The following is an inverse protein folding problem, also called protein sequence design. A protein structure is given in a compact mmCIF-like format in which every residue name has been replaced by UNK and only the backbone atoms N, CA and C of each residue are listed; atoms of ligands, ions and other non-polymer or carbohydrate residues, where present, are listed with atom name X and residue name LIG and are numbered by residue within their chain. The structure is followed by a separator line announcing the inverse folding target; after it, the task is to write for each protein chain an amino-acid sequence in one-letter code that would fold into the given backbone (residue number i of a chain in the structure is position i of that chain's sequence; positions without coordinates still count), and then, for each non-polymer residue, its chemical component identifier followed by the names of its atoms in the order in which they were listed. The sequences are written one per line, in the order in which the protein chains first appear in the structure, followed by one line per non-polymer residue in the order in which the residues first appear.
data_IF_858442855707
#
_entry.id   IF_858442855707
#
_cell.length_a   1.000
_cell.length_b   1.000
_cell.length_c   1.000
_cell.angle_alpha   90.00
_cell.angle_beta   90.00
_cell.angle_gamma   90.00
#
_symmetry.space_group_name_H-M   'P 1'
#
loop_
_entity.id
_entity.type
_entity.pdbx_description
1 polymer ?
#
# COMPACT_ATOMS: atom_id res chain seq x y z
N UNK A 1 26.61 16.50 13.44
CA UNK A 1 26.53 16.27 11.98
C UNK A 1 27.40 17.05 11.78
N UNK A 2 28.25 15.96 10.75
CA UNK A 2 29.26 16.73 9.78
C UNK A 2 28.17 17.07 8.39
N UNK A 3 28.56 18.68 7.81
CA UNK A 3 27.97 19.03 7.01
C UNK A 3 28.73 18.12 6.05
N UNK A 4 27.49 17.14 5.42
CA UNK A 4 27.75 16.29 4.03
C UNK A 4 27.58 16.93 2.91
N UNK A 5 28.80 16.69 2.01
CA UNK A 5 29.28 17.70 0.88
C UNK A 5 28.04 16.94 -0.46
N UNK A 6 27.29 18.06 -1.42
CA UNK A 6 26.33 17.79 -1.78
C UNK A 6 26.90 16.81 -3.22
N UNK A 7 28.14 16.44 -3.08
CA UNK A 7 29.29 15.19 -3.65
C UNK A 7 28.77 14.20 -3.47
N UNK A 8 28.78 13.43 -2.25
CA UNK A 8 28.13 12.75 -1.59
C UNK A 8 26.61 12.48 -1.31
N UNK A 9 26.05 13.64 -1.49
CA UNK A 9 24.19 13.01 -1.61
C UNK A 9 23.81 12.76 -3.31
N UNK A 10 24.56 13.90 -3.81
CA UNK A 10 24.44 13.21 -5.51
C UNK A 10 24.11 11.93 -5.98
N UNK A 11 24.80 11.14 -5.79
CA UNK A 11 24.59 9.54 -6.02
C UNK A 11 23.36 8.92 -5.41
N UNK A 12 23.18 9.09 -3.80
CA UNK A 12 22.21 8.81 -3.08
C UNK A 12 20.77 9.36 -3.70
N UNK A 13 20.97 10.27 -3.70
CA UNK A 13 19.65 10.99 -4.46
C UNK A 13 19.25 10.42 -5.97
N UNK A 14 20.18 10.33 -6.91
CA UNK A 14 20.01 9.39 -7.63
C UNK A 14 19.59 8.16 -7.78
N UNK A 15 20.15 7.45 -6.74
CA UNK A 15 19.79 5.82 -6.21
C UNK A 15 18.43 5.58 -5.90
N UNK A 16 17.42 6.68 -5.05
CA UNK A 16 16.83 6.92 -4.84
C UNK A 16 15.56 7.16 -5.64
N UNK A 17 15.86 8.22 -6.95
CA UNK A 17 15.28 8.46 -8.08
C UNK A 17 15.03 7.44 -8.84
N UNK A 18 15.87 6.54 -8.94
CA UNK A 18 16.04 5.18 -9.77
C UNK A 18 14.89 3.98 -9.33
N UNK A 19 15.33 4.12 -7.97
CA UNK A 19 14.01 3.24 -7.56
C UNK A 19 12.72 3.44 -7.28
N UNK A 20 12.54 4.70 -7.16
CA UNK A 20 11.30 5.38 -6.77
C UNK A 20 10.32 5.48 -8.23
N UNK A 21 11.23 5.48 -9.26
CA UNK A 21 9.94 5.80 -10.59
C UNK A 21 9.40 5.03 -11.00
N UNK A 22 10.05 3.77 -10.94
CA UNK A 22 9.01 2.42 -11.20
C UNK A 22 8.25 2.05 -10.66
N UNK A 23 8.39 2.52 -8.94
CA UNK A 23 7.27 1.96 -7.86
C UNK A 23 6.23 3.49 -8.04
N UNK A 24 6.57 4.53 -8.24
CA UNK A 24 5.76 5.67 -8.59
C UNK A 24 4.49 5.23 -9.87
N UNK A 25 5.06 4.88 -10.89
CA UNK A 25 4.55 3.87 -12.46
C UNK A 25 3.33 2.90 -11.32
N UNK A 26 4.09 1.84 -11.03
CA UNK A 26 2.96 1.15 -10.40
C UNK A 26 1.89 1.65 -9.75
N UNK A 27 1.96 2.53 -9.02
CA UNK A 27 0.86 3.26 -7.98
C UNK A 27 -0.07 4.30 -9.16
N UNK A 28 0.33 4.67 -9.68
CA UNK A 28 -0.38 5.93 -11.44
C UNK A 28 -1.07 4.61 -11.63
N UNK A 29 -0.31 3.36 -12.60
CA UNK A 29 -1.07 2.58 -13.38
C UNK A 29 -2.49 1.60 -12.74
N UNK A 30 -2.12 1.13 -10.97
CA UNK A 30 -2.93 1.24 -10.50
C UNK A 30 -4.39 1.80 -10.09
N UNK A 31 -3.73 3.29 -9.94
CA UNK A 31 -5.43 4.39 -10.01
C UNK A 31 -6.25 4.09 -11.64
N UNK A 32 -5.08 4.04 -12.59
CA UNK A 32 -5.56 4.07 -13.53
C UNK A 32 -6.66 3.28 -13.66
N UNK A 33 -6.16 2.11 -13.81
CA UNK A 33 -7.00 0.76 -13.83
C UNK A 33 -8.09 0.87 -13.01
N UNK A 34 -8.04 1.26 -11.97
CA UNK A 34 -9.23 1.43 -10.71
C UNK A 34 -10.54 2.70 -11.84
N UNK A 35 -9.64 3.43 -12.35
CA UNK A 35 -10.59 4.20 -13.07
C UNK A 35 -11.48 3.64 -14.18
N UNK A 36 -10.43 3.03 -15.07
CA UNK A 36 -11.32 1.84 -16.38
C UNK A 36 -11.91 1.44 -15.73
N UNK A 37 -11.85 0.67 -14.83
CA UNK A 37 -12.37 -0.55 -13.96
C UNK A 37 -14.15 0.46 -13.64
N UNK A 38 -13.87 1.18 -13.46
CA UNK A 38 -15.42 1.65 -12.89
C UNK A 38 -16.22 2.62 -13.46
N UNK A 39 -15.61 2.96 -14.71
CA UNK A 39 -15.83 3.57 -16.14
C UNK A 39 -17.05 2.22 -16.68
N UNK A 40 -15.95 1.20 -16.83
CA UNK A 40 -16.77 0.00 -17.51
C UNK A 40 -17.70 -0.43 -17.07
N UNK A 41 -17.48 -0.65 -15.61
CA UNK A 41 -19.15 -0.65 -14.93
C UNK A 41 -19.78 0.44 -14.69
N UNK A 42 -19.68 1.46 -15.02
CA UNK A 42 -20.79 2.57 -15.41
C UNK A 42 -21.50 1.70 -16.07
N UNK A 43 -21.08 1.71 -16.95
CA UNK A 43 -21.57 1.60 -18.51
C UNK A 43 -22.99 0.52 -18.63
N UNK A 44 -22.58 -0.07 -17.42
CA UNK A 44 -23.80 -1.07 -17.24
C UNK A 44 -24.93 -0.50 -16.33
N UNK A 45 -25.14 0.46 -15.65
CA UNK A 45 -25.67 1.51 -14.98
C UNK A 45 -25.39 1.51 -13.60
N UNK A 46 -26.27 2.55 -13.23
CA UNK A 46 -26.08 2.89 -11.31
C UNK A 46 -26.25 1.68 -10.54
N UNK A 47 -27.27 0.56 -10.68
CA UNK A 47 -27.67 -0.48 -10.00
C UNK A 47 -25.88 -1.53 -10.47
N UNK A 48 -25.16 -1.67 -11.53
CA UNK A 48 -23.81 -2.43 -11.29
C UNK A 48 -23.14 -1.33 -10.72
N UNK A 49 -22.54 -0.13 -10.47
CA UNK A 49 -21.49 0.43 -9.94
C UNK A 49 -21.82 0.82 -8.04
N UNK A 50 -23.10 0.16 -8.21
CA UNK A 50 -24.05 0.42 -6.52
C UNK A 50 -23.76 -0.91 -5.98
N UNK A 51 -23.50 -2.22 -6.90
CA UNK A 51 -23.55 -3.42 -6.51
C UNK A 51 -21.45 -4.11 -6.06
N UNK A 52 -20.65 -2.87 -6.72
CA UNK A 52 -19.50 -3.16 -6.42
C UNK A 52 -19.40 -2.41 -5.13
N UNK A 53 -19.64 -1.04 -4.97
CA UNK A 53 -19.44 0.10 -4.36
C UNK A 53 -19.99 -0.45 -2.95
N UNK A 54 -20.79 -1.51 -2.80
CA UNK A 54 -21.39 -1.99 -1.32
C UNK A 54 -20.13 -2.81 -0.77
N UNK A 55 -19.94 -3.92 -1.42
CA UNK A 55 -18.68 -4.54 -1.39
C UNK A 55 -17.49 -3.97 -1.07
N UNK A 56 -16.92 -3.10 -1.55
CA UNK A 56 -15.73 -2.42 -1.84
C UNK A 56 -14.49 -2.13 -0.57
N UNK A 57 -15.21 -1.63 0.37
CA UNK A 57 -14.40 -1.79 2.09
C UNK A 57 -14.46 -3.27 2.24
N UNK A 58 -15.00 -4.42 2.12
CA UNK A 58 -14.55 -5.36 2.55
C UNK A 58 -13.51 -6.34 1.55
N UNK A 59 -13.71 -5.30 0.48
CA UNK A 59 -12.49 -5.91 -0.29
C UNK A 59 -11.28 -5.48 -0.42
N UNK A 60 -10.98 -4.09 -0.31
CA UNK A 60 -10.40 -3.14 0.22
C UNK A 60 -9.57 -3.53 1.85
N UNK A 61 -10.40 -3.95 2.80
CA UNK A 61 -9.58 -5.36 3.88
C UNK A 61 -9.30 -6.49 3.54
N UNK A 62 -9.80 -7.20 2.58
CA UNK A 62 -8.47 -8.25 2.37
C UNK A 62 -7.45 -8.10 1.79
N UNK A 63 -7.44 -7.18 0.91
CA UNK A 63 -5.93 -6.13 0.23
C UNK A 63 -5.03 -5.85 1.08
N UNK A 64 -5.88 -5.09 2.25
CA UNK A 64 -5.05 -4.80 3.30
C UNK A 64 -4.20 -5.56 4.26
N UNK A 65 -5.40 -6.97 4.42
CA UNK A 65 -4.71 -8.46 5.31
C UNK A 65 -3.77 -8.48 4.25
N UNK A 66 -3.44 -8.97 3.03
CA UNK A 66 -2.57 -9.67 1.91
C UNK A 66 -1.58 -8.72 2.15
N UNK A 67 -1.45 -7.21 1.54
CA UNK A 67 -0.41 -6.52 2.36
C UNK A 67 0.46 -6.86 3.37
N UNK A 68 -0.15 -6.55 4.36
CA UNK A 68 0.28 -6.91 5.69
C UNK A 68 1.14 -8.35 5.57
N UNK A 69 0.47 -9.60 5.39
CA UNK A 69 1.44 -10.45 5.15
C UNK A 69 2.61 -10.19 4.69
N UNK A 70 2.42 -9.44 3.51
CA UNK A 70 3.99 -9.61 2.01
C UNK A 70 4.67 -8.76 3.46
N UNK A 71 4.53 -7.80 3.82
CA UNK A 71 5.14 -6.55 4.42
C UNK A 71 5.99 -7.70 6.11
N UNK A 72 5.54 -8.17 6.17
CA UNK A 72 5.88 -9.16 7.26
C UNK A 72 7.38 -9.65 6.56
N UNK A 73 7.64 -10.69 5.25
CA UNK A 73 8.26 -11.20 4.87
C UNK A 73 8.88 -10.49 3.98
N UNK A 74 8.63 -9.11 3.23
CA UNK A 74 9.59 -8.48 2.05
C UNK A 74 10.80 -7.82 2.93
N UNK A 75 10.46 -7.18 4.48
CA UNK A 75 11.36 -6.76 4.62
C UNK A 75 12.20 -7.99 5.38
N UNK A 76 11.99 -9.06 5.79
CA UNK A 76 13.09 -9.65 6.46
C UNK A 76 14.38 -10.41 4.87
N UNK A 77 13.54 -10.14 3.43
CA UNK A 77 14.79 -10.63 2.83
C UNK A 77 15.28 -9.16 2.08
N UNK A 78 14.61 -7.59 2.61
CA UNK A 78 15.51 -6.82 2.05
C UNK A 78 17.07 -6.94 3.18
N UNK A 79 16.89 -7.13 4.62
CA UNK A 79 17.22 -7.54 5.52
C UNK A 79 18.82 -8.74 5.37
N UNK A 80 18.23 -9.56 4.83
CA UNK A 80 19.51 -10.76 4.64
C UNK A 80 20.21 -10.65 2.84
N UNK A 81 19.28 -9.60 1.93
CA UNK A 81 20.27 -9.35 1.13
C UNK A 81 21.06 -8.23 1.31
N UNK A 82 20.56 -7.28 2.18
CA UNK A 82 21.88 -6.13 2.33
C UNK A 82 22.99 -6.64 3.34
N UNK A 83 22.68 -7.72 3.90
CA UNK A 83 23.56 -8.88 4.88
C UNK A 83 24.63 -9.71 3.74
N UNK A 84 24.36 -9.57 2.47
CA UNK A 84 24.95 -10.90 1.70
C UNK A 84 24.07 -12.31 1.50
N UNK A 85 23.19 -12.36 2.96
CA UNK A 85 22.81 -13.78 2.76
C UNK A 85 21.38 -14.39 1.62
N UNK A 86 22.37 -14.30 0.59
CA UNK A 86 20.91 -14.81 -0.46
C UNK A 86 20.42 -16.54 -0.10
N UNK A 87 21.05 -17.14 0.85
CA UNK A 87 20.38 -18.10 1.33
C UNK A 87 19.30 -17.76 2.53
N UNK A 88 19.45 -17.12 3.47
CA UNK A 88 18.61 -16.64 4.06
C UNK A 88 17.88 -15.90 3.73
N UNK A 89 18.12 -14.86 2.15
CA UNK A 89 16.58 -14.24 1.80
C UNK A 89 15.68 -15.96 0.91
N UNK A 90 16.32 -16.50 0.34
CA UNK A 90 15.80 -17.48 0.07
C UNK A 90 14.84 -18.78 0.79
N UNK A 91 15.21 -18.94 1.94
CA UNK A 91 14.21 -19.39 3.35
C UNK A 91 13.40 -18.37 3.33
N UNK A 92 13.47 -17.48 3.59
CA UNK A 92 12.54 -16.29 3.93
C UNK A 92 11.48 -16.38 2.50
N UNK A 93 11.58 -16.30 1.43
CA UNK A 93 10.88 -16.78 0.66
C UNK A 93 9.95 -17.67 0.59
N UNK A 94 10.54 -18.81 1.16
CA UNK A 94 10.10 -20.32 0.66
C UNK A 94 9.14 -20.21 1.92
N UNK A 95 9.24 -19.89 3.57
CA UNK A 95 8.27 -19.30 4.24
C UNK A 95 7.62 -18.53 4.07
N UNK A 96 7.38 -17.50 3.51
CA UNK A 96 6.61 -16.47 2.90
C UNK A 96 5.67 -16.92 1.97
N UNK A 97 6.24 -17.94 0.71
CA UNK A 97 5.15 -18.29 -0.21
C UNK A 97 4.26 -19.51 0.94
N UNK A 98 4.47 -20.63 1.46
CA UNK A 98 3.76 -21.12 2.16
C UNK A 98 2.80 -20.45 3.20
N UNK A 99 3.29 -19.50 4.00
CA UNK A 99 2.40 -18.98 4.44
C UNK A 99 1.50 -18.06 4.19
N UNK A 100 1.78 -17.40 3.18
CA UNK A 100 1.11 -16.80 2.40
C UNK A 100 -0.47 -17.09 1.40
N UNK A 101 0.20 -18.28 0.93
CA UNK A 101 -0.88 -19.29 0.12
C UNK A 101 -1.79 -19.98 1.66
N UNK A 102 -1.13 -19.87 2.34
CA UNK A 102 -2.34 -20.71 3.72
C UNK A 102 -3.21 -19.85 3.91
N UNK A 103 -2.46 -18.65 4.36
CA UNK A 103 -3.36 -17.07 4.87
C UNK A 103 -4.48 -16.44 3.83
N UNK A 104 -3.93 -16.93 2.34
CA UNK A 104 -4.48 -16.47 0.75
C UNK A 104 -6.00 -18.10 0.94
N UNK A 105 -5.92 -18.53 1.44
CA UNK A 105 -6.62 -19.95 1.27
C UNK A 105 -7.60 -20.16 2.06
N UNK A 106 -7.24 -19.38 3.64
CA UNK A 106 -8.06 -19.01 4.61
C UNK A 106 -9.38 -17.74 4.48
N UNK A 107 -8.59 -17.16 4.04
CA UNK A 107 -9.18 -15.81 3.50
C UNK A 107 -10.27 -16.39 2.47
N UNK A 108 -9.96 -17.14 0.96
CA UNK A 108 -10.38 -17.17 -0.40
C UNK A 108 -11.98 -18.04 0.41
N UNK A 109 -11.82 -19.07 1.43
CA UNK A 109 -12.60 -20.07 2.01
C UNK A 109 -13.68 -19.37 2.70
N UNK A 110 -13.08 -18.30 3.63
CA UNK A 110 -13.91 -16.84 4.37
C UNK A 110 -15.13 -16.24 3.66
N UNK A 111 -14.24 -15.68 2.52
CA UNK A 111 -14.74 -14.89 1.68
C UNK A 111 -16.02 -15.81 1.17
N UNK A 112 -15.55 -17.30 0.53
CA UNK A 112 -16.85 -17.75 -0.20
C UNK A 112 -17.64 -18.23 0.82
N UNK A 113 -17.98 -18.41 2.15
CA UNK A 113 -18.33 -18.86 3.10
C UNK A 113 -19.40 -17.68 3.26
N UNK A 114 -19.33 -16.53 3.26
CA UNK A 114 -19.91 -15.37 3.42
C UNK A 114 -20.41 -14.53 2.48
N UNK A 115 -19.89 -14.78 1.12
CA UNK A 115 -20.27 -13.77 -0.12
C UNK A 115 -21.81 -13.93 -0.04
N UNK A 116 -22.66 -14.68 -0.04
CA UNK A 116 -24.24 -15.06 -0.04
C UNK A 116 -24.56 -13.86 0.82
N UNK A 117 -24.48 -13.72 2.46
CA UNK A 117 -24.54 -13.19 3.42
C UNK A 117 -24.14 -11.51 3.60
N UNK A 118 -23.12 -11.72 2.97
CA UNK A 118 -22.16 -10.23 2.79
C UNK A 118 -23.14 -8.94 3.12
N UNK A 119 -23.73 -9.38 1.15
CA UNK A 119 -24.54 -8.02 0.90
C UNK A 119 -25.89 -7.39 2.02
N UNK A 120 -26.11 -8.58 2.48
CA UNK A 120 -27.32 -8.74 3.19
C UNK A 120 -26.92 -7.52 4.90
N UNK A 121 -25.87 -8.08 4.84
CA UNK A 121 -25.39 -7.49 6.18
C UNK A 121 -24.80 -6.11 6.21
N UNK A 122 -24.23 -5.94 5.09
CA UNK A 122 -23.88 -4.35 4.93
C UNK A 122 -25.47 -3.35 4.60
N UNK A 123 -26.24 -3.88 4.41
CA UNK A 123 -27.51 -3.17 4.22
C UNK A 123 -28.09 -3.07 2.64
N UNK A 124 -27.39 -4.02 1.94
CA UNK A 124 -27.62 -3.91 0.38
C UNK A 124 -29.15 -3.91 -0.16
N UNK A 125 -29.53 -2.93 -1.25
CA UNK A 125 -30.73 -2.83 -1.43
C UNK A 125 -30.83 -4.50 -2.29
N UNK A 126 -32.05 -5.01 -2.01
CA UNK A 126 -32.64 -6.23 -2.26
C UNK A 126 -32.17 -6.50 -4.02
N UNK A 127 -32.25 -5.28 -5.06
CA UNK A 127 -32.08 -5.08 -6.12
C UNK A 127 -30.31 -5.52 -7.21
N UNK A 128 -29.44 -5.32 -6.11
CA UNK A 128 -28.17 -5.35 -6.21
C UNK A 128 -27.19 -6.12 -5.06
N UNK A 129 -28.23 -6.94 -4.49
CA UNK A 129 -27.20 -7.81 -3.41
C UNK A 129 -27.04 -9.14 -3.98
N UNK A 130 -27.94 -9.54 -5.36
CA UNK A 130 -27.17 -10.69 -6.14
C UNK A 130 -25.92 -10.13 -7.22
N UNK A 131 -25.89 -9.33 -8.09
CA UNK A 131 -24.77 -8.96 -8.58
C UNK A 131 -23.68 -8.39 -7.46
N UNK A 132 -24.14 -7.78 -6.28
CA UNK A 132 -22.91 -7.86 -5.21
C UNK A 132 -22.21 -8.85 -4.67
N UNK A 133 -23.04 -10.05 -4.31
CA UNK A 133 -22.78 -11.16 -4.17
C UNK A 133 -21.95 -12.25 -5.02
N UNK A 134 -22.24 -12.13 -6.09
CA UNK A 134 -21.29 -12.59 -7.28
C UNK A 134 -19.96 -11.93 -7.40
N UNK A 135 -20.06 -10.65 -7.68
CA UNK A 135 -18.73 -10.00 -7.63
C UNK A 135 -17.50 -10.74 -6.70
N UNK A 136 -18.07 -10.25 -5.41
CA UNK A 136 -17.46 -10.89 -4.12
C UNK A 136 -17.14 -12.01 -4.15
N UNK A 137 -17.58 -12.99 -4.50
CA UNK A 137 -17.26 -14.48 -4.43
C UNK A 137 -16.10 -14.43 -6.09
N UNK A 138 -16.13 -14.20 -6.84
CA UNK A 138 -15.30 -13.94 -7.76
C UNK A 138 -13.93 -13.10 -7.12
N UNK A 139 -13.82 -12.26 -6.24
CA UNK A 139 -12.93 -11.48 -5.72
C UNK A 139 -12.20 -12.16 -4.70
N UNK A 140 -13.14 -13.07 -3.71
CA UNK A 140 -12.90 -13.91 -2.88
C UNK A 140 -11.93 -15.10 -4.06
N UNK A 141 -12.28 -15.84 -5.00
CA UNK A 141 -11.06 -16.62 -6.05
C UNK A 141 -10.03 -15.96 -6.36
N UNK A 142 -10.29 -14.46 -6.60
CA UNK A 142 -8.94 -14.17 -7.00
C UNK A 142 -7.85 -13.94 -5.54
N UNK A 143 -8.27 -13.88 -4.00
CA UNK A 143 -7.25 -13.53 -3.24
C UNK A 143 -6.09 -14.65 -3.21
N UNK A 144 -5.64 -15.67 -3.67
CA UNK A 144 -4.82 -16.40 -3.46
C UNK A 144 -3.52 -15.79 -4.81
N UNK A 145 -3.86 -15.40 -6.18
CA UNK A 145 -3.52 -15.04 -7.10
C UNK A 145 -2.85 -13.51 -6.32
N UNK A 146 -3.94 -12.54 -6.13
CA UNK A 146 -3.51 -11.50 -5.41
C UNK A 146 -2.04 -11.50 -4.53
N UNK A 147 -2.71 -12.14 -3.68
CA UNK A 147 -1.67 -12.51 -2.23
C UNK A 147 -0.05 -12.94 -2.67
N UNK A 148 -0.22 -13.74 -4.18
CA UNK A 148 1.02 -14.34 -4.95
C UNK A 148 1.45 -12.92 -5.19
N UNK A 149 1.29 -12.06 -6.59
CA UNK A 149 1.24 -10.70 -6.65
C UNK A 149 1.82 -9.38 -5.67
N UNK A 150 1.27 -9.64 -4.82
CA UNK A 150 1.27 -8.99 -3.58
C UNK A 150 3.22 -9.20 -3.28
N UNK A 151 3.44 -10.66 -2.90
CA UNK A 151 4.55 -10.80 -2.02
C UNK A 151 5.68 -11.19 -3.09
N UNK A 152 5.58 -11.63 -4.04
CA UNK A 152 6.43 -11.58 -5.16
C UNK A 152 6.82 -10.11 -5.79
N UNK A 153 5.75 -9.27 -5.96
CA UNK A 153 6.13 -8.12 -6.13
C UNK A 153 7.18 -7.30 -5.27
N UNK A 154 6.41 -7.33 -3.90
CA UNK A 154 6.89 -6.90 -2.82
C UNK A 154 9.09 -7.90 -2.41
N UNK A 155 9.01 -8.39 -2.99
CA UNK A 155 10.34 -9.88 -2.60
C UNK A 155 11.43 -9.13 -3.91
N UNK A 156 10.62 -8.86 -4.72
CA UNK A 156 11.64 -7.80 -6.43
C UNK A 156 11.77 -6.78 -6.08
N UNK A 157 10.75 -5.77 -5.12
CA UNK A 157 11.12 -4.34 -4.58
C UNK A 157 12.57 -4.40 -4.14
N UNK A 158 12.39 -5.48 -3.08
CA UNK A 158 13.10 -5.42 -1.56
C UNK A 158 14.31 -6.32 -2.42
N UNK A 159 14.70 -7.16 -3.44
CA UNK A 159 15.93 -7.31 -4.05
C UNK A 159 16.64 -6.35 -4.92
N UNK A 160 15.91 -5.11 -5.09
CA UNK A 160 15.92 -3.77 -6.10
C UNK A 160 15.77 -4.03 -7.36
N UNK A 161 14.53 -4.93 -7.64
CA UNK A 161 14.14 -5.18 -8.70
C UNK A 161 13.00 -4.03 -8.59
N UNK A 162 13.24 -3.13 -8.82
CA UNK A 162 11.57 -2.42 -8.91
C UNK A 162 11.03 -2.06 -10.27
N UNK A 163 11.84 -2.37 -11.14
CA UNK A 163 11.65 -2.31 -12.46
C UNK A 163 10.05 -3.79 -13.45
N UNK A 164 10.88 -4.83 -12.62
CA UNK A 164 10.11 -5.90 -13.11
C UNK A 164 8.47 -5.73 -12.67
N UNK A 165 8.25 -5.39 -11.16
CA UNK A 165 6.69 -5.24 -10.88
C UNK A 165 6.36 -4.36 -11.35
N UNK A 166 7.15 -3.16 -11.73
CA UNK A 166 6.32 -1.78 -12.23
C UNK A 166 6.01 -2.43 -13.95
N UNK A 167 6.59 -2.82 -14.73
CA UNK A 167 6.25 -3.69 -16.26
C UNK A 167 5.12 -4.37 -16.51
N UNK A 168 4.98 -5.26 -15.21
CA UNK A 168 3.89 -6.61 -14.96
C UNK A 168 3.01 -5.98 -14.48
N UNK A 169 2.74 -4.91 -13.34
CA UNK A 169 1.40 -4.25 -12.91
C UNK A 169 1.27 -2.92 -14.21
N UNK A 170 1.52 -3.09 -15.12
CA UNK A 170 1.01 -1.93 -16.04
C UNK A 170 0.79 -2.87 -17.30
N UNK A 171 1.13 -3.93 -17.83
CA UNK A 171 0.45 -5.32 -18.19
C UNK A 171 -1.03 -5.75 -17.74
N UNK A 172 -0.52 -6.15 -16.08
CA UNK A 172 -1.65 -5.75 -15.63
C UNK A 172 -3.17 -4.80 -15.95
N UNK A 173 -2.97 -3.87 -15.76
CA UNK A 173 -3.78 -2.82 -16.16
C UNK A 173 -4.28 -3.21 -17.40
N UNK A 174 -3.23 -3.08 -18.54
CA UNK A 174 -3.48 -3.72 -20.11
C UNK A 174 -4.53 -5.04 -20.46
N UNK A 175 -3.82 -6.05 -19.83
CA UNK A 175 -4.55 -7.22 -19.60
C UNK A 175 -6.15 -7.03 -18.71
N UNK A 176 -6.21 -6.39 -17.95
CA UNK A 176 -7.84 -6.06 -17.79
C UNK A 176 -8.65 -5.36 -18.10
N UNK A 177 -8.29 -4.57 -18.94
CA UNK A 177 -9.09 -3.91 -19.83
C UNK A 177 -9.66 -4.57 -20.51
N UNK A 178 -8.61 -5.29 -22.12
CA UNK A 178 -8.57 -6.42 -22.37
C UNK A 178 -9.77 -7.72 -22.15
N UNK A 179 -10.11 -7.87 -21.03
CA UNK A 179 -10.49 -9.18 -20.05
C UNK A 179 -12.16 -8.75 -19.97
N UNK A 180 -11.87 -7.18 -19.50
CA UNK A 180 -13.19 -6.79 -18.80
C UNK A 180 -13.77 -6.22 -19.94
N UNK A 181 -13.45 -5.99 -21.14
CA UNK A 181 -14.13 -6.04 -22.56
C UNK A 181 -14.62 -7.07 -23.17
N UNK A 182 -14.00 -8.06 -22.99
CA UNK A 182 -14.85 -9.68 -23.09
C UNK A 182 -16.06 -10.11 -22.17
N UNK A 183 -15.76 -9.69 -21.03
CA UNK A 183 -16.35 -10.72 -20.03
C UNK A 183 -17.65 -9.77 -19.42
N UNK A 184 -17.72 -8.06 -19.40
CA UNK A 184 -18.59 -7.52 -19.11
C UNK A 184 -19.76 -7.67 -20.12
N UNK A 185 -19.87 -7.74 -21.22
CA UNK A 185 -21.10 -7.89 -22.42
C UNK A 185 -21.59 -9.17 -22.24
N UNK A 186 -20.59 -10.18 -21.39
CA UNK A 186 -21.48 -11.68 -21.03
C UNK A 186 -22.23 -12.00 -19.93
N UNK A 187 -21.52 -11.44 -19.27
CA UNK A 187 -21.51 -11.93 -17.56
C UNK A 187 -22.02 -10.78 -17.07
N UNK A 188 -21.99 -9.26 -16.95
CA UNK A 188 -22.57 -8.23 -16.14
C UNK A 188 -21.00 -7.75 -14.72
N UNK A 189 -21.43 -7.07 -14.23
CA UNK A 189 -20.97 -7.39 -12.50
C UNK A 189 -19.49 -8.15 -12.40
N UNK A 190 -20.71 -9.71 -12.63
CA UNK A 190 -19.69 -10.65 -12.19
C UNK A 190 -18.58 -10.74 -13.32
N UNK A 191 -18.99 -10.41 -14.73
CA UNK A 191 -17.89 -10.18 -15.66
C UNK A 191 -16.63 -9.20 -14.96
N UNK A 192 -17.13 -8.09 -14.65
CA UNK A 192 -15.52 -7.27 -14.41
C UNK A 192 -15.05 -7.87 -13.56
N UNK A 193 -15.42 -9.13 -12.22
CA UNK A 193 -15.00 -9.36 -11.36
C UNK A 193 -13.96 -10.67 -12.23
N UNK A 194 -14.55 -11.17 -13.32
CA UNK A 194 -13.54 -12.11 -14.00
C UNK A 194 -12.59 -11.96 -14.75
N UNK A 195 -12.43 -10.74 -15.32
CA UNK A 195 -11.72 -10.07 -16.12
C UNK A 195 -10.33 -9.65 -15.28
N UNK A 196 -10.99 -8.91 -13.88
CA UNK A 196 -9.70 -8.35 -13.06
C UNK A 196 -8.81 -9.34 -12.82
N UNK A 197 -9.97 -10.55 -11.74
CA UNK A 197 -8.96 -11.99 -11.70
C UNK A 197 -8.31 -12.92 -12.51
N UNK A 198 -8.70 -13.03 -14.08
CA UNK A 198 -7.89 -13.68 -15.13
C UNK A 198 -6.85 -12.88 -15.01
N UNK A 199 -6.18 -11.17 -15.28
CA UNK A 199 -5.60 -10.61 -15.54
C UNK A 199 -4.67 -10.79 -14.11
N UNK A 200 -5.15 -10.58 -13.22
CA UNK A 200 -3.90 -10.82 -11.87
C UNK A 200 -3.79 -12.28 -12.09
N UNK A 201 -4.18 -13.45 -12.03
CA UNK A 201 -3.87 -14.81 -12.20
C UNK A 201 -2.29 -14.35 -13.00
N UNK A 202 -2.73 -14.14 -14.68
CA UNK A 202 -1.41 -13.82 -15.46
C UNK A 202 -0.09 -13.01 -14.84
N UNK A 203 -0.17 -12.00 -14.16
CA UNK A 203 0.54 -10.87 -14.32
C UNK A 203 0.95 -12.07 -12.47
N UNK A 204 -0.05 -12.30 -11.77
CA UNK A 204 0.47 -13.01 -10.58
C UNK A 204 1.53 -14.43 -11.18
N UNK A 205 1.09 -15.19 -11.74
CA UNK A 205 2.03 -16.40 -12.20
C UNK A 205 3.51 -15.68 -12.79
N UNK A 206 3.34 -14.66 -13.82
CA UNK A 206 4.91 -14.15 -14.27
C UNK A 206 5.61 -13.97 -13.21
N UNK A 207 4.81 -12.76 -12.37
CA UNK A 207 5.60 -12.40 -11.05
C UNK A 207 6.46 -13.47 -10.36
N UNK A 208 5.61 -14.46 -10.10
CA UNK A 208 6.06 -15.70 -9.37
C UNK A 208 7.21 -16.12 -10.45
N UNK A 209 6.82 -16.65 -11.24
CA UNK A 209 8.11 -17.08 -12.71
C UNK A 209 9.57 -16.36 -12.49
N UNK A 210 8.92 -14.56 -12.63
CA UNK A 210 10.56 -13.67 -12.36
C UNK A 210 11.17 -13.65 -10.51
N UNK A 211 10.37 -13.80 -9.94
CA UNK A 211 10.82 -14.13 -8.78
C UNK A 211 11.84 -15.12 -8.29
N UNK A 212 10.48 -16.23 -8.81
CA UNK A 212 11.44 -17.82 -8.28
C UNK A 212 12.45 -18.18 -8.73
N UNK A 213 12.74 -17.90 -10.21
CA UNK A 213 13.30 -18.90 -11.32
C UNK A 213 14.69 -17.94 -12.21
N UNK A 214 14.13 -16.77 -12.37
CA UNK A 214 14.86 -15.67 -12.68
C UNK A 214 15.85 -14.43 -12.16
N UNK A 215 15.75 -14.46 -11.03
CA UNK A 215 16.17 -13.45 -10.06
C UNK A 215 17.25 -14.24 -9.08
N UNK A 216 18.32 -13.69 -9.00
CA UNK A 216 19.67 -14.35 -8.49
C UNK A 216 19.66 -14.23 -7.24
N UNK A 217 19.25 -13.79 -6.49
CA UNK A 217 19.16 -13.66 -4.74
C UNK A 217 17.73 -14.44 -4.14
N UNK A 218 17.11 -14.34 -5.01
CA UNK A 218 15.60 -15.37 -4.72
C UNK A 218 14.95 -16.56 -5.48
N UNK A 219 15.85 -16.39 -5.96
CA UNK A 219 15.42 -18.23 -7.01
C UNK A 219 15.23 -19.57 -5.90
N UNK A 220 14.51 -20.03 -6.21
CA UNK A 220 14.38 -21.28 -5.45
C UNK A 220 14.93 -22.63 -6.00
N UNK A 221 16.43 -22.70 -5.59
CA UNK A 221 17.57 -23.91 -5.88
C UNK A 221 17.16 -25.34 -5.34
N UNK A 222 16.75 -26.35 -5.85
CA UNK A 222 16.07 -27.59 -5.87
C UNK A 222 17.06 -28.20 -4.11
N UNK A 223 18.49 -27.77 -4.65
CA UNK A 223 19.55 -28.64 -4.09
C UNK A 223 19.91 -27.83 -2.40
N UNK A 224 19.39 -26.37 -2.65
CA UNK A 224 19.65 -25.48 -1.61
C UNK A 224 18.67 -25.80 -0.10
N UNK A 225 17.61 -26.45 -0.84
CA UNK A 225 16.07 -26.23 -0.45
C UNK A 225 15.98 -27.16 0.72
N UNK A 226 16.70 -28.54 0.52
CA UNK A 226 16.62 -29.50 0.91
C UNK A 226 17.18 -29.98 2.43
N UNK A 227 18.11 -28.43 2.66
CA UNK A 227 18.76 -28.50 3.62
C UNK A 227 18.28 -27.40 5.10
N UNK A 228 17.80 -26.53 4.79
CA UNK A 228 16.87 -25.62 5.62
C UNK A 228 15.39 -26.36 6.17
N UNK A 229 14.95 -26.51 7.28
CA UNK A 229 13.77 -27.40 7.76
C UNK A 229 13.02 -26.07 8.00
N UNK A 230 11.62 -26.46 8.49
CA UNK A 230 11.19 -25.07 8.90
C UNK A 230 11.61 -24.24 9.89
N UNK A 231 11.58 -22.96 9.81
CA UNK A 231 12.46 -21.84 10.89
C UNK A 231 11.30 -21.32 11.27
N UNK A 232 10.91 -21.32 12.96
CA UNK A 232 9.80 -20.65 13.32
C UNK A 232 10.09 -19.11 13.93
N UNK A 233 11.60 -18.88 14.13
CA UNK A 233 11.74 -17.62 14.21
C UNK A 233 11.60 -17.14 12.18
N UNK A 234 12.02 -17.14 11.08
CA UNK A 234 10.92 -16.49 10.24
C UNK A 234 9.87 -15.75 10.80
N UNK A 235 9.26 -16.82 11.19
CA UNK A 235 7.60 -16.68 10.84
C UNK A 235 7.14 -15.72 12.37
N UNK A 236 7.85 -16.27 13.47
CA UNK A 236 7.42 -15.10 14.76
C UNK A 236 7.85 -13.27 14.21
N UNK A 237 8.87 -13.11 13.42
CA UNK A 237 9.81 -12.07 12.57
C UNK A 237 8.41 -11.48 11.63
N UNK A 238 8.24 -12.41 10.62
CA UNK A 238 7.30 -12.17 10.08
C UNK A 238 5.68 -11.14 10.85
N UNK A 239 5.64 -12.27 12.09
CA UNK A 239 4.33 -11.98 12.79
C UNK A 239 4.44 -10.91 13.23
N UNK A 240 5.65 -10.48 14.14
CA UNK A 240 6.14 -9.09 14.76
C UNK A 240 6.29 -8.11 13.82
N UNK A 241 6.43 -8.37 12.60
CA UNK A 241 6.27 -7.13 11.60
C UNK A 241 5.01 -7.02 10.86
N UNK A 242 4.33 -8.09 10.35
CA UNK A 242 2.98 -7.75 9.75
C UNK A 242 1.98 -7.74 10.37
N UNK A 243 1.35 -8.41 11.89
CA UNK A 243 0.26 -8.12 12.54
C UNK A 243 0.12 -6.83 12.76
N UNK A 244 0.95 -5.56 13.35
CA UNK A 244 1.03 -4.25 13.49
C UNK A 244 0.35 -3.91 12.12
N UNK A 245 0.89 -3.79 11.24
CA UNK A 245 0.11 -3.41 9.94
C UNK A 245 -0.87 -3.71 9.37
N UNK A 246 -1.66 -5.17 9.68
CA UNK A 246 -2.83 -5.59 9.60
C UNK A 246 -3.86 -4.76 10.33
N UNK A 247 -3.53 -4.74 11.80
CA UNK A 247 -4.03 -4.25 12.72
C UNK A 247 -4.61 -2.88 12.29
N UNK A 248 -3.59 -2.11 11.60
CA UNK A 248 -3.55 -1.03 11.33
C UNK A 248 -4.29 -0.58 10.02
N UNK A 249 -4.40 -1.28 9.12
CA UNK A 249 -5.40 -1.31 8.04
C UNK A 249 -6.60 -1.73 8.14
N UNK A 250 -7.04 -2.88 9.07
CA UNK A 250 -8.44 -2.88 9.40
C UNK A 250 -8.70 -1.47 10.14
N UNK A 251 -8.01 -0.78 11.10
CA UNK A 251 -8.71 0.28 11.72
C UNK A 251 -9.08 1.34 10.80
N UNK A 252 -7.96 1.56 9.58
CA UNK A 252 -8.31 2.14 8.76
C UNK A 252 -9.09 2.70 7.92
N UNK A 253 -9.26 1.23 7.34
CA UNK A 253 -11.02 0.72 7.09
C UNK A 253 -11.88 0.64 7.85
N UNK A 254 -11.83 0.35 9.10
CA UNK A 254 -12.99 1.28 9.95
C UNK A 254 -13.32 2.31 10.40
N UNK A 255 -12.45 2.84 10.41
CA UNK A 255 -12.38 4.67 10.21
C UNK A 255 -12.68 5.72 9.29
N UNK A 256 -12.54 4.74 7.92
CA UNK A 256 -13.38 5.24 6.87
C UNK A 256 -14.56 4.70 6.43
N UNK A 257 -15.38 3.67 7.27
CA UNK A 257 -16.60 3.55 7.56
C UNK A 257 -17.11 4.81 8.36
N UNK A 258 -16.42 5.01 9.76
CA UNK A 258 -16.93 6.17 10.82
C UNK A 258 -16.71 7.47 9.49
N UNK A 259 -16.04 7.99 9.46
CA UNK A 259 -16.22 8.72 8.78
C UNK A 259 -17.25 9.11 7.01
N UNK A 260 -17.48 8.22 6.59
CA UNK A 260 -18.82 8.10 5.71
C UNK A 260 -20.14 8.53 6.81
N UNK A 261 -20.18 7.86 7.76
CA UNK A 261 -21.37 7.36 8.37
C UNK A 261 -21.39 9.17 9.50
N UNK A 262 -20.16 9.91 9.29
CA UNK A 262 -20.59 11.20 9.12
C UNK A 262 -20.77 12.37 8.70
N UNK A 263 -20.44 12.41 7.57
CA UNK A 263 -20.94 12.86 5.62
C UNK A 263 -22.00 12.27 5.63
N UNK A 264 -23.04 11.24 5.73
CA UNK A 264 -23.57 10.91 4.89
C UNK A 264 -25.08 11.90 5.78
N UNK A 265 -25.36 11.89 7.34
CA UNK A 265 -25.98 13.23 7.09
C UNK A 265 -26.38 14.50 6.83
N UNK A 266 -25.03 14.82 6.04
CA UNK A 266 -25.47 16.06 4.85
C UNK A 266 -26.06 15.87 3.53
N UNK A 267 -26.09 15.22 3.61
CA UNK A 267 -27.17 15.09 1.86
C UNK A 267 -26.51 14.03 0.59
N UNK A 268 -27.00 14.37 -0.01
CA UNK A 268 -26.57 13.52 -1.46
C UNK A 268 -25.21 14.59 -2.19
N UNK A 269 -25.29 15.71 -1.77
CA UNK A 269 -24.39 16.73 -2.67
C UNK A 269 -23.04 16.43 -2.31
N UNK A 270 -23.30 16.56 -0.79
CA UNK A 270 -22.00 16.46 0.15
C UNK A 270 -21.30 14.93 0.37
N UNK A 271 -21.93 13.84 -0.24
CA UNK A 271 -21.56 12.56 -0.11
C UNK A 271 -20.50 12.48 -2.13
N UNK A 272 -21.64 13.00 -2.48
CA UNK A 272 -21.02 13.02 -3.93
C UNK A 272 -19.56 13.76 -4.45
N UNK A 273 -19.43 14.98 -3.62
CA UNK A 273 -18.11 16.02 -3.35
C UNK A 273 -17.26 15.24 -2.97
N UNK A 274 -17.71 14.57 -1.66
CA UNK A 274 -16.37 13.70 -0.86
C UNK A 274 -15.88 12.71 -1.72
N UNK A 275 -16.71 12.36 -2.27
CA UNK A 275 -16.34 11.13 -3.22
C UNK A 275 -14.82 11.42 -4.70
N UNK A 276 -15.35 12.44 -5.26
CA UNK A 276 -14.87 12.93 -6.52
C UNK A 276 -13.47 13.48 -5.44
N UNK A 277 -13.52 14.32 -4.76
CA UNK A 277 -12.49 14.80 -3.54
C UNK A 277 -11.45 14.04 -3.38
N UNK A 278 -11.97 12.81 -2.74
CA UNK A 278 -11.26 11.83 -2.59
C UNK A 278 -10.21 10.74 -3.57
N UNK A 279 -11.52 11.50 -4.54
CA UNK A 279 -10.53 10.48 -5.83
C UNK A 279 -9.90 11.30 -6.86
N UNK A 280 -9.82 12.46 -6.90
CA UNK A 280 -9.07 13.46 -7.06
C UNK A 280 -7.78 13.56 -5.90
N UNK A 281 -7.89 13.69 -4.79
CA UNK A 281 -6.90 13.76 -3.86
C UNK A 281 -5.91 12.30 -4.23
N UNK A 282 -6.31 10.59 -4.52
CA UNK A 282 -5.68 9.90 -4.65
C UNK A 282 -4.24 10.53 -5.79
N UNK A 283 -4.25 10.85 -6.80
CA UNK A 283 -3.63 11.17 -7.57
C UNK A 283 -2.60 11.63 -6.66
N UNK A 284 -2.19 12.84 -6.07
CA UNK A 284 -1.61 13.24 -5.61
C UNK A 284 -0.87 12.73 -4.80
N UNK A 285 -1.13 11.81 -3.49
CA UNK A 285 -0.34 11.00 -2.59
C UNK A 285 -0.07 9.64 -2.90
N UNK A 286 -0.56 9.22 -4.28
CA UNK A 286 -0.24 7.82 -4.26
C UNK A 286 1.35 7.69 -4.93
N UNK A 287 1.93 8.44 -5.52
CA UNK A 287 3.14 8.45 -5.91
C UNK A 287 3.98 8.64 -4.61
N UNK A 288 3.50 8.84 -3.52
CA UNK A 288 4.18 8.80 -2.19
C UNK A 288 4.28 7.53 -1.66
N UNK A 289 3.42 6.20 -2.03
CA UNK A 289 3.68 5.27 -1.79
C UNK A 289 4.69 4.39 -2.71
N UNK A 290 5.00 4.66 -3.87
CA UNK A 290 5.77 4.64 -4.72
C UNK A 290 7.40 5.14 -3.25
N UNK A 291 6.98 6.27 -3.63
CA UNK A 291 8.62 6.60 -3.11
C UNK A 291 8.77 6.10 -1.45
N UNK A 292 7.64 5.51 -0.60
CA UNK A 292 7.79 5.00 0.21
C UNK A 292 8.55 3.62 0.44
N UNK A 293 8.14 2.65 -0.62
CA UNK A 293 8.61 1.21 -1.04
C UNK A 293 9.96 1.34 -1.47
N UNK A 294 10.48 2.01 -1.79
CA UNK A 294 11.35 2.32 -2.49
C UNK A 294 12.54 2.86 -1.36
N UNK A 295 11.98 3.49 0.14
CA UNK A 295 12.49 4.13 1.19
C UNK A 295 12.61 2.31 1.87
N UNK A 296 11.61 2.08 1.80
CA UNK A 296 11.46 0.37 2.40
C UNK A 296 12.45 -0.20 2.19
N UNK A 297 12.92 -0.68 1.04
CA UNK A 297 14.12 -1.30 0.16
C UNK A 297 15.42 -0.56 0.64
N UNK A 298 15.59 0.04 0.63
CA UNK A 298 16.92 0.76 0.63
C UNK A 298 17.43 1.30 2.30
N UNK A 299 16.25 1.31 3.05
CA UNK A 299 16.80 1.37 4.32
C UNK A 299 16.62 0.08 5.10
N UNK A 300 16.01 -0.72 4.17
CA UNK A 300 16.42 -2.28 4.72
C UNK A 300 17.73 -2.88 3.80
N UNK A 301 17.79 -2.66 3.06
CA UNK A 301 18.84 -3.25 2.35
C UNK A 301 20.36 -2.86 3.59
N UNK A 302 20.32 -1.32 3.76
CA UNK A 302 21.30 -0.90 4.76
C UNK A 302 21.41 -0.89 6.02
N UNK A 303 20.29 -1.64 6.57
CA UNK A 303 20.13 -2.10 7.95
C UNK A 303 20.91 -3.59 7.64
N UNK A 304 20.25 -4.36 7.19
CA UNK A 304 20.66 -5.47 6.92
C UNK A 304 22.70 -5.74 6.66
N UNK A 305 22.49 -5.10 6.01
CA UNK A 305 24.39 -4.47 5.34
C UNK A 305 25.08 -4.14 6.93
N UNK A 306 24.41 -3.65 8.09
CA UNK A 306 24.91 -2.86 9.40
C UNK A 306 25.37 -1.63 9.22
N UNK A 307 25.35 -0.56 7.38
CA UNK A 307 25.23 0.36 7.93
C UNK A 307 24.31 1.16 7.97
N UNK A 308 24.28 1.01 9.44
CA UNK A 308 22.89 2.20 10.06
C UNK A 308 22.92 3.88 9.63
N UNK A 309 24.03 4.43 9.99
CA UNK A 309 24.18 5.53 9.50
C UNK A 309 23.35 5.84 7.92
N UNK A 310 23.96 4.90 6.50
CA UNK A 310 23.51 5.23 5.54
C UNK A 310 22.15 4.86 5.37
N UNK A 311 21.69 4.15 5.94
CA UNK A 311 20.37 3.77 5.97
C UNK A 311 19.14 5.11 6.78
N UNK A 312 19.44 5.36 7.89
CA UNK A 312 19.34 6.82 8.06
C UNK A 312 18.98 7.98 7.33
N UNK A 313 20.14 7.88 6.63
CA UNK A 313 20.51 8.85 5.58
C UNK A 313 19.29 8.76 4.26
N UNK A 314 19.43 7.53 3.62
CA UNK A 314 18.72 7.14 2.56
C UNK A 314 16.71 7.46 3.01
N UNK A 315 16.87 6.86 4.12
CA UNK A 315 15.30 7.52 4.80
C UNK A 315 15.21 9.15 4.55
N UNK A 316 15.85 9.76 5.04
CA UNK A 316 15.83 11.33 5.20
C UNK A 316 15.67 11.96 4.05
N UNK A 317 16.74 11.18 2.96
CA UNK A 317 16.24 11.74 1.67
C UNK A 317 14.68 11.21 1.02
N UNK A 318 14.48 10.02 1.17
CA UNK A 318 13.17 9.92 0.58
C UNK A 318 12.17 9.95 1.52
N UNK A 319 12.16 11.29 2.88
CA UNK A 319 11.23 11.85 3.02
C UNK A 319 11.19 12.72 2.50
N UNK A 320 12.23 13.93 2.75
CA UNK A 320 12.27 14.97 1.76
C UNK A 320 12.25 15.40 0.63
N UNK A 321 12.43 14.06 -0.83
CA UNK A 321 12.00 13.68 -1.91
C UNK A 321 10.58 13.51 -1.96
N UNK A 322 9.95 12.56 -0.63
CA UNK A 322 8.20 12.40 -1.10
C UNK A 322 7.45 13.45 -0.52
N UNK A 323 7.79 14.32 0.39
CA UNK A 323 7.39 15.58 1.22
C UNK A 323 7.57 16.60 -0.47
N UNK A 324 8.56 16.51 -0.89
CA UNK A 324 8.79 17.63 -2.19
C UNK A 324 7.75 17.13 -3.14
N UNK A 325 8.06 15.80 -3.89
CA UNK A 325 7.30 15.23 -5.13
C UNK A 325 5.46 15.56 -4.40
N UNK A 326 5.01 15.86 -3.07
CA UNK A 326 3.52 15.69 -3.31
C UNK A 326 3.31 17.44 -2.29
N UNK A 327 4.14 18.05 -2.25
CA UNK A 327 3.70 19.15 -2.47
C UNK A 327 3.70 19.75 -3.71
N UNK A 328 4.47 19.22 -4.56
CA UNK A 328 4.45 19.71 -6.04
C UNK A 328 3.04 19.12 -6.64
N UNK A 329 3.02 18.08 -6.50
CA UNK A 329 1.35 17.62 -7.00
C UNK A 329 -0.04 17.93 -6.30
N UNK A 330 0.43 18.39 -5.29
CA UNK A 330 -0.69 18.99 -4.20
C UNK A 330 -0.94 20.53 -4.79
N UNK A 331 -0.32 21.52 -4.82
CA UNK A 331 -0.10 22.45 -5.26
C UNK A 331 -0.52 22.59 -7.35
N UNK A 332 0.10 21.85 -8.14
CA UNK A 332 -0.69 21.63 -9.72
C UNK A 332 -2.04 21.00 -9.11
N UNK A 333 -2.11 20.44 -8.08
CA UNK A 333 -3.61 20.27 -8.45
C UNK A 333 -4.71 20.83 -7.64
N UNK A 334 -4.06 21.60 -7.02
CA UNK A 334 -5.04 23.23 -6.43
C UNK A 334 -5.17 24.05 -7.60
N UNK A 335 -4.71 24.16 -8.68
CA UNK A 335 -4.79 24.92 -9.34
C UNK A 335 -5.34 24.30 -10.45
N UNK A 336 -5.62 23.21 -10.57
CA UNK A 336 -6.15 22.03 -11.66
C UNK A 336 -7.99 21.89 -11.08
N UNK A 337 -7.62 21.66 -9.85
CA UNK A 337 -9.06 21.23 -9.38
C UNK A 337 -10.66 22.31 -10.08
N UNK A 338 -10.67 23.12 -10.35
CA UNK A 338 -12.01 23.50 -11.48
C UNK A 338 -11.60 22.50 -12.39
N UNK A 339 -10.92 22.31 -13.36
CA UNK A 339 -10.95 21.60 -14.53
C UNK A 339 -10.94 19.92 -14.66
N UNK A 340 -10.43 19.54 -12.83
CA UNK A 340 -10.76 17.93 -12.82
C UNK A 340 -12.33 17.47 -12.25
N UNK A 341 -12.98 18.62 -11.44
CA UNK A 341 -14.43 18.26 -11.28
C UNK A 341 -15.14 18.81 -12.53
N UNK A 342 -14.57 20.09 -13.30
CA UNK A 342 -15.37 19.91 -14.74
C UNK A 342 -15.60 19.20 -15.66
N UNK A 343 -14.69 17.91 -15.76
CA UNK A 343 -15.01 16.66 -16.53
C UNK A 343 -15.56 15.70 -15.51
N UNK A 344 -15.39 15.27 -14.28
CA UNK A 344 -15.92 14.51 -13.03
C UNK A 344 -17.37 14.44 -13.02
N UNK A 345 -17.76 15.47 -12.58
CA UNK A 345 -19.63 16.39 -12.99
C UNK A 345 -20.35 17.10 -13.70
N UNK A 346 -21.38 17.16 -14.07
CA UNK A 346 -22.12 18.38 -14.31
C UNK A 346 -22.44 19.27 -13.48
N UNK A 347 -23.09 19.30 -12.22
CA UNK A 347 -23.08 19.60 -11.37
C UNK A 347 -22.60 20.34 -10.41
N UNK A 348 -22.72 21.75 -10.85
CA UNK A 348 -22.02 23.38 -10.21
C UNK A 348 -22.32 22.86 -8.79
N UNK A 349 -22.69 22.39 -7.93
CA UNK A 349 -23.22 22.51 -6.51
C UNK A 349 -21.77 21.73 -5.94
N UNK A 350 -22.12 19.98 -6.75
CA UNK A 350 -20.86 19.51 -6.21
C UNK A 350 -19.38 19.93 -6.79
N UNK A 351 -19.05 20.49 -7.51
CA UNK A 351 -17.64 20.90 -7.90
C UNK A 351 -17.87 22.03 -7.17
N UNK A 352 -18.28 23.11 -6.69
CA UNK A 352 -17.82 23.90 -5.68
C UNK A 352 -17.45 23.43 -4.70
N UNK A 353 -18.47 22.86 -3.99
CA UNK A 353 -17.89 21.98 -2.25
C UNK A 353 -17.03 20.99 -2.60
N UNK A 354 -16.43 20.34 -4.02
CA UNK A 354 -15.77 18.92 -3.71
C UNK A 354 -14.12 20.07 -4.35
N UNK A 355 -14.24 21.03 -4.93
CA UNK A 355 -12.95 22.01 -4.83
C UNK A 355 -12.81 22.86 -3.59
N UNK A 356 -13.57 23.01 -2.90
CA UNK A 356 -13.29 23.72 -1.90
C UNK A 356 -13.07 22.64 -0.39
N UNK A 357 -13.71 21.17 -0.76
CA UNK A 357 -13.22 20.42 0.07
C UNK A 357 -11.55 19.37 -0.03
N UNK A 358 -11.33 19.52 -1.16
CA UNK A 358 -9.87 19.18 -1.69
C UNK A 358 -8.90 20.07 -1.41
N UNK A 359 -9.31 21.56 -1.63
CA UNK A 359 -8.19 22.47 -1.31
C UNK A 359 -7.41 22.15 -0.55
N UNK A 360 -8.45 22.06 0.96
CA UNK A 360 -8.18 21.90 2.33
C UNK A 360 -6.99 20.95 2.58
N UNK A 361 -7.74 19.66 2.19
CA UNK A 361 -6.65 18.52 2.00
C UNK A 361 -5.55 18.70 1.26
N UNK A 362 -5.03 19.35 0.37
CA UNK A 362 -3.80 19.49 -0.68
C UNK A 362 -2.85 20.31 0.33
N UNK A 363 -3.34 21.34 1.31
CA UNK A 363 -2.75 21.86 2.58
C UNK A 363 -1.57 20.74 3.41
N UNK A 364 -2.10 19.79 3.39
CA UNK A 364 -1.79 18.55 4.03
C UNK A 364 -0.74 17.70 3.76
N UNK A 365 -1.03 17.90 2.06
CA UNK A 365 -0.03 16.92 1.32
C UNK A 365 1.43 16.88 1.35
N UNK A 366 2.27 17.79 2.01
CA UNK A 366 3.78 17.59 1.56
C UNK A 366 4.09 16.82 3.58
N UNK A 367 3.31 17.31 4.33
CA UNK A 367 3.56 16.72 6.07
C UNK A 367 2.57 14.71 5.68
N UNK A 368 1.47 15.03 4.58
CA UNK A 368 1.05 13.77 4.80
C UNK A 368 2.07 12.51 3.81
N UNK A 369 3.06 13.09 2.74
CA UNK A 369 3.89 13.05 2.27
C UNK A 369 5.22 12.15 3.34
N UNK A 370 5.46 13.20 3.98
CA UNK A 370 6.28 12.54 5.19
C UNK A 370 6.05 11.29 5.64
N UNK A 371 4.44 11.50 6.28
CA UNK A 371 3.98 10.47 7.01
C UNK A 371 4.43 9.32 6.20
N UNK A 372 3.64 9.11 4.57
CA UNK A 372 3.37 7.44 4.42
C UNK A 372 5.04 7.22 3.80
N UNK A 373 5.99 8.06 3.78
CA UNK A 373 7.47 8.03 3.18
C UNK A 373 8.80 7.83 4.44
N UNK A 374 8.17 8.26 5.69
CA UNK A 374 8.74 7.96 6.93
C UNK A 374 8.28 6.49 7.68
N UNK A 375 7.17 6.27 7.24
CA UNK A 375 6.57 5.02 7.67
C UNK A 375 7.19 4.07 6.77
N UNK A 376 7.25 4.08 5.66
CA UNK A 376 8.27 3.06 4.53
C UNK A 376 9.62 3.42 4.99
N UNK A 377 9.99 4.08 5.40
CA UNK A 377 11.53 3.82 5.96
C UNK A 377 11.39 3.20 7.29
N UNK A 378 10.77 3.40 7.82
CA UNK A 378 10.44 2.62 9.36
C UNK A 378 10.34 1.47 9.36
N UNK A 379 9.71 0.67 8.02
CA UNK A 379 9.23 -0.29 8.33
C UNK A 379 10.40 -1.15 7.11
N UNK A 380 11.35 -0.69 6.48
CA UNK A 380 12.63 -1.20 6.11
C UNK A 380 13.43 -1.28 7.31
N UNK A 381 13.11 -0.67 8.48
CA UNK A 381 14.40 -0.88 10.00
C UNK A 381 13.68 -1.84 10.49
N UNK A 382 12.54 -3.09 10.60
CA UNK A 382 11.80 -3.46 11.09
C UNK A 382 11.07 -2.78 12.07
N UNK A 383 11.01 -2.04 12.54
CA UNK A 383 10.03 -0.52 12.99
C UNK A 383 8.45 -0.62 12.62
N UNK A 384 7.56 -1.47 12.72
CA UNK A 384 5.79 -1.36 12.34
C UNK A 384 5.09 -0.78 13.66
N UNK A 385 5.73 -1.65 14.80
CA UNK A 385 4.67 -1.33 15.97
C UNK A 385 3.74 0.11 16.27
N UNK A 386 5.28 0.97 16.62
CA UNK A 386 5.12 2.50 16.87
C UNK A 386 4.38 3.31 15.80
N UNK A 387 5.41 3.14 14.64
CA UNK A 387 4.12 3.99 13.07
C UNK A 387 2.85 3.28 13.26
N UNK A 388 2.39 1.95 13.30
CA UNK A 388 0.72 1.29 13.51
C UNK A 388 -0.11 2.38 14.28
N UNK A 389 0.52 2.43 16.10
CA UNK A 389 0.25 2.79 17.22
C UNK A 389 -0.33 4.36 16.71
N UNK A 390 1.02 4.92 16.13
CA UNK A 390 0.40 6.54 16.03
C UNK A 390 -0.46 6.58 14.99
N UNK A 391 0.00 5.81 13.32
CA UNK A 391 -1.23 6.26 12.73
C UNK A 391 -2.49 5.67 13.38
N UNK A 392 -2.88 4.75 14.21
CA UNK A 392 -4.14 4.36 14.48
C UNK A 392 -4.92 5.24 15.75
N UNK A 393 -3.89 6.05 16.22
CA UNK A 393 -4.00 7.21 17.34
C UNK A 393 -4.38 8.56 16.43
N UNK A 394 -3.71 9.12 15.69
CA UNK A 394 -4.00 9.88 15.09
C UNK A 394 -4.98 9.73 14.18
N UNK A 395 -5.52 8.88 13.65
CA UNK A 395 -6.91 8.73 12.73
C UNK A 395 -8.35 8.47 13.59
N UNK A 396 -8.21 7.55 14.63
CA UNK A 396 -9.03 7.75 15.98
C UNK A 396 -9.35 8.85 16.78
N UNK A 397 -8.18 9.30 17.37
CA UNK A 397 -8.28 10.35 17.99
C UNK A 397 -8.56 11.91 17.81
N UNK A 398 -7.35 11.90 16.39
CA UNK A 398 -7.58 13.38 15.88
C UNK A 398 -8.60 13.49 14.72
N UNK A 399 -8.73 12.73 13.83
CA UNK A 399 -9.61 12.60 12.77
C UNK A 399 -11.06 12.91 12.84
N UNK A 400 -11.17 11.50 13.60
CA UNK A 400 -12.79 11.35 14.31
C UNK A 400 -12.91 12.09 15.15
N UNK A 401 -12.64 12.62 16.03
CA UNK A 401 -12.41 13.83 17.03
C UNK A 401 -12.55 15.04 16.63
N UNK A 402 -12.00 15.21 15.65
CA UNK A 402 -12.40 16.83 15.31
C UNK A 402 -13.53 16.82 14.17
N UNK A 403 -13.51 16.01 13.42
CA UNK A 403 -14.93 15.47 12.62
C UNK A 403 -15.97 15.95 13.35
N UNK A 404 -15.94 15.22 14.63
CA UNK A 404 -17.10 15.27 15.13
C UNK A 404 -17.63 16.88 15.82
N UNK A 405 -16.63 17.42 15.82
CA UNK A 405 -16.93 18.75 16.22
C UNK A 405 -17.25 19.67 15.71
N UNK A 406 -16.43 19.53 13.96
CA UNK A 406 -16.42 20.75 13.02
C UNK A 406 -17.38 20.09 12.21
N UNK A 407 -18.01 19.13 12.10
CA UNK A 407 -18.49 18.73 11.01
C UNK A 407 -20.23 19.45 11.26
N UNK A 408 -20.52 19.59 12.06
CA UNK A 408 -21.85 20.47 12.87
C UNK A 408 -22.14 21.85 12.22
N UNK A 409 -20.67 22.20 13.04
CA UNK A 409 -20.83 23.89 12.23
C UNK A 409 -20.18 24.05 10.78
N UNK A 410 -19.25 23.20 10.01
CA UNK A 410 -18.93 23.63 8.93
C UNK A 410 -19.30 22.29 8.12
N UNK A 411 -20.28 21.28 7.92
CA UNK A 411 -20.44 20.37 6.99
C UNK A 411 -19.41 19.62 6.51
N UNK A 412 -18.98 19.62 5.13
CA UNK A 412 -18.21 18.76 4.54
C UNK A 412 -16.68 19.44 4.66
N UNK A 413 -16.52 20.74 4.57
CA UNK A 413 -15.50 21.09 4.90
C UNK A 413 -14.48 21.23 6.45
N UNK A 414 -15.86 21.29 7.64
CA UNK A 414 -14.87 20.61 8.64
C UNK A 414 -14.49 18.82 8.58
N UNK A 415 -15.26 18.14 7.78
CA UNK A 415 -14.30 16.98 7.35
C UNK A 415 -12.93 17.07 7.07
N UNK A 416 -12.75 17.80 5.72
CA UNK A 416 -11.82 17.49 5.38
C UNK A 416 -10.48 18.78 5.97
N UNK A 417 -10.73 19.31 7.07
CA UNK A 417 -10.40 20.05 7.96
C UNK A 417 -9.65 19.39 9.03
N UNK A 418 -10.68 18.20 9.14
CA UNK A 418 -10.37 17.84 10.26
C UNK A 418 -9.30 16.48 10.12
N UNK A 419 -9.63 16.24 8.78
CA UNK A 419 -8.82 14.88 7.98
C UNK A 419 -7.55 15.67 7.56
N UNK A 420 -7.56 17.10 7.06
CA UNK A 420 -5.60 17.59 6.74
C UNK A 420 -4.79 17.84 8.40
N UNK A 421 -5.42 18.61 9.18
CA UNK A 421 -4.84 18.67 10.69
C UNK A 421 -4.32 16.76 11.05
N UNK A 422 -5.16 16.18 10.68
CA UNK A 422 -4.26 14.75 11.28
C UNK A 422 -3.38 14.33 10.51
N UNK A 423 -3.52 14.32 8.91
CA UNK A 423 -2.38 14.32 8.33
C UNK A 423 -1.14 14.87 8.46
N UNK A 424 -1.26 16.21 8.63
CA UNK A 424 0.07 17.15 10.00
C UNK A 424 0.56 16.20 10.87
N UNK A 425 -0.47 16.16 11.58
CA UNK A 425 -0.38 15.88 13.48
C UNK A 425 0.34 14.66 13.00
N UNK A 426 0.07 13.69 11.90
CA UNK A 426 0.71 12.04 11.73
C UNK A 426 2.19 12.23 10.85
N UNK A 427 2.26 13.05 10.11
CA UNK A 427 3.22 13.48 9.74
C UNK A 427 4.56 13.97 10.39
N UNK A 428 4.35 14.77 11.41
CA UNK A 428 5.08 14.85 12.73
C UNK A 428 5.62 13.86 13.67
N UNK A 429 4.29 13.36 13.77
CA UNK A 429 4.96 12.18 14.72
C UNK A 429 5.33 10.36 14.00
N UNK A 430 5.76 10.35 12.77
CA UNK A 430 6.37 9.79 12.03
C UNK A 430 7.32 10.16 12.00
N UNK A 431 7.93 11.75 11.36
CA UNK A 431 9.12 12.70 11.64
C UNK A 431 9.85 12.42 13.32
N UNK A 432 9.31 12.39 13.90
CA UNK A 432 9.50 12.74 15.33
C UNK A 432 10.38 11.00 15.49
N UNK A 433 9.17 9.83 15.17
CA UNK A 433 10.18 8.61 15.26
C UNK A 433 11.16 7.94 14.81
N UNK A 434 10.95 8.45 13.23
CA UNK A 434 12.64 8.35 12.65
C UNK A 434 13.50 8.55 13.22
N UNK A 435 13.37 10.14 13.77
CA UNK A 435 14.54 10.41 14.43
C UNK A 435 14.87 9.88 15.71
N UNK A 436 14.03 9.36 16.42
CA UNK A 436 14.26 8.75 17.82
C UNK A 436 14.29 7.30 17.51
N UNK A 437 13.57 6.37 16.62
CA UNK A 437 13.67 5.21 16.52
C UNK A 437 15.08 4.62 17.39
N UNK A 438 15.37 3.68 17.83
CA UNK A 438 16.37 2.76 18.32
C UNK A 438 16.56 1.43 17.40
N UNK A 439 15.84 1.41 16.44
CA UNK A 439 16.16 -0.08 15.65
C UNK A 439 17.37 0.28 15.06
N UNK A 440 17.70 1.89 14.15
CA UNK A 440 19.20 2.03 13.81
C UNK A 440 19.88 1.68 14.35
N UNK A 441 20.17 1.51 16.19
CA UNK A 441 20.96 1.59 17.05
C UNK A 441 21.13 -0.30 17.07
N UNK A 442 20.30 -0.50 16.86
CA UNK A 442 20.53 -2.39 17.71
C UNK A 442 21.14 -2.87 16.65
N UNK A 443 21.49 -2.45 15.33
CA UNK A 443 21.96 -3.54 14.31
C UNK A 443 23.60 -3.18 14.17
N UNK A 444 24.33 -2.66 14.77
CA UNK A 444 25.36 -1.96 14.98
C UNK A 444 25.58 -3.30 16.18
N UNK A 445 25.41 -2.89 17.21
CA UNK A 445 26.04 -3.97 18.19
C UNK A 445 25.64 -5.29 17.55
N UNK A 446 24.97 -6.06 16.87
CA UNK A 446 24.81 -7.34 16.24
C UNK A 446 25.94 -7.53 15.54
N UNK A 447 26.77 -6.75 14.89
CA UNK A 447 27.94 -6.87 13.70
C UNK A 447 29.09 -6.90 14.99
N UNK A 448 29.10 -6.29 15.53
CA UNK A 448 30.27 -6.41 16.51
C UNK A 448 30.69 -7.26 17.40
N UNK A 449 29.63 -7.94 17.21
CA UNK A 449 29.61 -9.03 18.11
C UNK A 449 29.83 -10.62 17.33
N UNK A 450 29.25 -10.86 16.46
CA UNK A 450 29.85 -11.32 15.30
C UNK A 450 31.12 -11.56 14.22
N UNK A 451 32.07 -10.09 14.34
CA UNK A 451 33.16 -10.01 13.74
C UNK A 451 34.34 -11.10 14.91
N UNK A 452 34.42 -10.87 16.19
CA UNK A 452 35.09 -12.14 16.76
C UNK A 452 35.21 -13.30 16.34
N UNK A 453 33.92 -14.18 16.35
CA UNK A 453 33.42 -15.25 16.17
C UNK A 453 34.28 -15.72 14.24
N UNK A 454 33.91 -14.79 13.73
CA UNK A 454 34.72 -14.91 12.24
C UNK A 454 35.92 -14.64 12.32
N UNK A 455 36.94 -13.91 12.85
CA UNK A 455 38.21 -14.29 12.75
C UNK A 455 38.65 -15.14 13.59
N UNK A 456 37.79 -16.20 14.69
CA UNK A 456 38.63 -17.15 14.93
C UNK A 456 38.50 -18.50 14.35
N UNK A 457 37.38 -18.28 13.51
CA UNK A 457 36.90 -19.47 12.15
C UNK A 457 37.76 -19.36 11.11
N UNK A 458 38.90 -18.34 10.98
CA UNK A 458 39.55 -17.74 9.74
C UNK A 458 40.82 -18.62 10.18
N UNK A 459 41.21 -18.07 11.74
CA UNK A 459 42.39 -18.84 11.99
C UNK A 459 42.47 -20.31 12.60
N UNK A 460 41.34 -20.99 12.01
CA UNK A 460 41.37 -22.22 12.70
C UNK A 460 41.06 -23.16 11.23
#
# INVERSE_FOLDING_TARGET
MKKISWHELKPQVKEVWVLSLPAILTQITTIVMQYIDSAMVGSLGANASAAIGLVSTSTWLLGGITYAVSAGFSVQVAHNIGAGRDAGARSVVRHGLCTALCVAGILCVLGLSIHSMLPTWLGGDPAIRYDASKYFMVYALMIPFSQLNSLNSSFLQCSGDMLTPSILNAAMCLLDVVFNSIFIPHFGVMGAGIGTASACAVISLTMAWRCLLCNPHLRLNRKETEKHGFDPEILKKALKIGLPVGVQEIAMCSAQVVATMIIAPLGAVSIAANSFAVTAESLCYMPGYGIGSAATTLVGRNVGAGKTDLAKRYGNICIVMGAGFMAITGLLMMFLCPLVFSILTPDLSVRALAAQALRIGLLAEPLYGVSIVAAGALRGTGDTFVPSVMNLGSIWVVRIGLALLLVGNFGLPGMWTAMATELCVRGLLMLYRQKTTKYYKKYNKTTETSEPELLEAAES
#
